data_IF_380477259811
#
_entry.id   IF_380477259811
#
_cell.length_a   1.000
_cell.length_b   1.000
_cell.length_c   1.000
_cell.angle_alpha   90.00
_cell.angle_beta   90.00
_cell.angle_gamma   90.00
#
_symmetry.space_group_name_H-M   'P 1'
#
loop_
_entity.id
_entity.type
_entity.pdbx_description
1 polymer ?
#
# COMPACT_ATOMS: atom_id res chain seq x y z
N UNK A 1 -3.59 -18.85 -4.90
CA UNK A 1 -4.49 -17.45 -4.71
C UNK A 1 -3.77 -15.75 -4.41
N UNK A 2 -4.26 -14.93 -5.16
CA UNK A 2 -3.53 -13.66 -5.05
C UNK A 2 -3.64 -12.81 -4.11
N UNK A 3 -2.30 -12.58 -3.28
CA UNK A 3 -2.26 -11.98 -2.21
C UNK A 3 -2.68 -10.72 -2.21
N UNK A 4 -3.05 -9.82 -1.26
CA UNK A 4 -3.30 -8.39 -1.14
C UNK A 4 -1.92 -7.87 -0.06
N UNK A 5 -0.65 -7.09 -0.62
CA UNK A 5 0.04 -7.02 0.49
C UNK A 5 0.64 -5.26 0.30
N UNK A 6 0.47 -4.93 1.78
CA UNK A 6 1.13 -3.62 1.79
C UNK A 6 2.59 -3.71 1.26
N UNK A 7 3.17 -2.74 0.54
CA UNK A 7 4.24 -2.41 0.69
C UNK A 7 4.84 -1.03 0.93
N UNK A 8 5.05 -0.45 2.01
CA UNK A 8 5.16 1.35 2.10
C UNK A 8 6.26 1.27 3.24
N UNK A 9 6.55 2.66 2.72
CA UNK A 9 7.80 3.00 4.22
C UNK A 9 6.87 3.79 4.78
N UNK A 10 7.97 3.98 6.63
CA UNK A 10 7.47 4.49 7.15
C UNK A 10 8.01 5.37 7.97
N UNK A 11 8.11 6.42 8.73
CA UNK A 11 8.78 6.64 9.98
C UNK A 11 8.84 6.02 10.63
N UNK A 12 10.25 6.39 11.53
CA UNK A 12 10.57 5.26 12.99
C UNK A 12 9.28 6.02 13.72
N UNK A 13 8.55 6.40 13.98
CA UNK A 13 7.36 6.76 14.74
C UNK A 13 5.89 6.70 14.20
N UNK A 14 5.62 5.79 12.79
CA UNK A 14 4.80 5.13 12.50
C UNK A 14 3.68 5.72 11.51
N UNK A 15 4.86 7.10 11.00
CA UNK A 15 3.41 7.61 9.55
C UNK A 15 4.37 7.46 8.21
N UNK A 16 3.02 7.61 7.52
CA UNK A 16 3.79 7.64 5.62
C UNK A 16 3.61 8.01 5.31
N UNK A 17 3.34 9.83 5.54
CA UNK A 17 3.56 10.76 4.95
C UNK A 17 3.51 12.15 6.17
N UNK A 18 3.88 12.92 6.03
CA UNK A 18 3.11 14.36 6.39
C UNK A 18 1.63 14.94 6.65
N UNK A 19 1.53 15.71 7.33
CA UNK A 19 -0.33 16.16 7.38
C UNK A 19 -0.81 16.54 6.10
N UNK A 20 0.02 17.48 5.25
CA UNK A 20 0.04 17.43 3.89
C UNK A 20 -0.01 16.80 3.15
N UNK A 21 0.36 15.36 3.35
CA UNK A 21 0.68 14.40 2.67
C UNK A 21 2.02 14.67 1.67
N UNK A 22 3.27 14.97 2.41
CA UNK A 22 4.34 15.69 1.77
C UNK A 22 5.44 14.05 2.46
N UNK A 23 6.13 13.63 1.34
CA UNK A 23 7.30 13.28 1.82
C UNK A 23 8.67 12.83 1.33
N UNK A 24 8.96 14.23 1.81
CA UNK A 24 10.12 14.87 1.95
C UNK A 24 11.19 13.93 2.40
N UNK A 25 10.90 13.57 3.67
CA UNK A 25 12.22 12.55 4.36
C UNK A 25 12.13 11.17 3.92
N UNK A 26 11.37 10.83 2.21
CA UNK A 26 12.17 9.84 1.85
C UNK A 26 13.29 10.23 1.12
N UNK A 27 13.46 12.01 0.86
CA UNK A 27 14.21 12.07 -0.30
C UNK A 27 15.75 11.82 0.58
N UNK A 28 16.40 10.62 0.10
CA UNK A 28 17.87 10.27 0.81
C UNK A 28 18.38 9.34 0.03
N UNK A 29 19.30 9.17 -0.33
CA UNK A 29 20.51 8.21 -0.87
C UNK A 29 19.93 6.71 -0.44
N UNK A 30 20.13 6.11 -1.33
CA UNK A 30 18.91 4.45 -1.71
C UNK A 30 20.06 3.44 -1.52
N UNK A 31 20.24 2.41 -1.31
CA UNK A 31 20.97 1.08 -1.24
C UNK A 31 20.81 0.93 -2.72
N UNK A 32 21.86 0.09 -3.41
CA UNK A 32 21.59 -0.87 -4.44
C UNK A 32 21.19 -1.87 -3.92
N UNK A 33 19.73 -1.92 -5.91
CA UNK A 33 18.54 -3.00 -5.41
C UNK A 33 17.20 -2.68 -4.52
N UNK A 34 17.70 -0.84 -4.09
CA UNK A 34 16.30 0.10 -3.77
C UNK A 34 15.37 -1.07 -3.03
N UNK A 35 15.99 -1.09 -2.05
CA UNK A 35 15.22 -2.05 -1.11
C UNK A 35 14.49 -3.49 -1.47
N UNK A 36 14.44 -3.76 -2.39
CA UNK A 36 13.97 -4.66 -3.03
C UNK A 36 12.83 -4.60 -3.61
N UNK A 37 12.58 -3.27 -4.46
CA UNK A 37 11.38 -2.77 -5.12
C UNK A 37 11.06 -3.26 -6.70
N UNK A 38 12.59 -3.48 -7.30
CA UNK A 38 12.06 -3.77 -8.41
C UNK A 38 11.63 -5.40 -8.46
N UNK A 39 12.07 -6.29 -7.40
CA UNK A 39 11.53 -7.59 -7.26
C UNK A 39 10.29 -7.52 -6.89
N UNK A 40 9.62 -7.39 -5.60
CA UNK A 40 8.39 -6.62 -5.47
C UNK A 40 7.34 -6.31 -6.67
N UNK A 41 8.14 -5.37 -7.30
CA UNK A 41 7.03 -4.70 -8.83
C UNK A 41 6.84 -6.17 -9.97
N UNK A 42 7.85 -7.09 -10.11
CA UNK A 42 7.99 -8.23 -11.03
C UNK A 42 6.74 -9.15 -10.18
N UNK A 43 6.48 -9.05 -9.35
CA UNK A 43 5.44 -10.03 -8.27
C UNK A 43 4.62 -9.93 -7.79
N UNK A 44 4.03 -8.06 -8.81
CA UNK A 44 2.30 -7.81 -8.91
C UNK A 44 1.76 -7.25 -10.48
N UNK A 45 0.72 -7.37 -10.15
CA UNK A 45 0.12 -7.04 -11.65
C UNK A 45 -1.12 -5.82 -10.96
N UNK A 46 -1.25 -5.82 -10.31
CA UNK A 46 -2.31 -4.49 -9.64
C UNK A 46 -1.91 -3.62 -8.67
N UNK A 47 -2.86 -2.50 -8.31
CA UNK A 47 -2.42 -1.90 -7.84
C UNK A 47 -3.58 -1.07 -7.17
N UNK A 48 -3.85 -1.52 -5.54
CA UNK A 48 -4.98 -0.43 -5.00
C UNK A 48 -4.93 0.66 -4.26
N UNK A 49 -5.85 1.66 -4.09
CA UNK A 49 -4.95 3.18 -3.66
C UNK A 49 -6.39 3.79 -2.83
N UNK A 50 -6.36 4.22 -2.29
CA UNK A 50 -7.23 5.34 -2.31
C UNK A 50 -7.67 6.61 -2.81
N UNK A 51 -8.56 7.24 -2.15
CA UNK A 51 -9.03 8.51 -3.18
C UNK A 51 -7.92 9.56 -3.02
N UNK A 52 -7.74 9.70 -1.36
CA UNK A 52 -6.35 11.40 -1.42
C UNK A 52 -5.15 10.36 -2.07
N UNK A 53 -4.74 9.64 -2.14
CA UNK A 53 -3.32 8.68 -2.65
C UNK A 53 -3.58 9.22 -4.14
N UNK A 54 -4.75 9.00 -4.72
CA UNK A 54 -5.06 9.22 -6.12
C UNK A 54 -4.86 10.67 -6.61
N UNK A 55 -5.41 11.22 -5.72
CA UNK A 55 -5.38 13.04 -5.95
C UNK A 55 -3.94 13.15 -5.80
N UNK A 56 -3.27 12.52 -4.69
CA UNK A 56 -1.65 13.27 -4.99
C UNK A 56 -0.96 12.38 -6.10
N UNK A 57 -1.08 11.79 -6.55
CA UNK A 57 -0.82 11.17 -7.96
C UNK A 57 -1.31 12.48 -8.77
N UNK A 58 -2.30 12.70 -9.35
CA UNK A 58 -2.85 13.52 -9.92
C UNK A 58 -1.99 14.71 -10.08
N UNK A 59 -1.67 15.49 -8.54
CA UNK A 59 -1.26 16.28 -8.44
C UNK A 59 0.65 16.17 -8.95
N UNK A 60 1.15 15.35 -8.81
CA UNK A 60 2.60 14.43 -8.83
C UNK A 60 2.66 14.80 -10.69
N UNK A 61 1.63 14.08 -10.97
CA UNK A 61 1.56 14.41 -12.74
C UNK A 61 1.72 15.92 -13.56
N UNK A 62 0.66 16.61 -12.91
CA UNK A 62 0.70 17.87 -13.08
C UNK A 62 1.68 18.54 -12.80
N UNK A 63 2.63 18.41 -12.34
CA UNK A 63 4.04 18.85 -11.90
C UNK A 63 4.71 18.55 -12.52
N UNK A 64 4.68 18.24 -13.31
CA UNK A 64 5.45 17.47 -15.08
C UNK A 64 6.19 16.06 -14.54
N UNK A 65 5.83 15.41 -13.39
CA UNK A 65 6.48 13.97 -12.61
C UNK A 65 5.89 12.91 -13.58
N UNK A 66 7.01 12.21 -13.71
CA UNK A 66 6.34 10.94 -14.30
C UNK A 66 6.48 9.65 -13.88
N UNK A 67 4.97 8.68 -13.47
CA UNK A 67 5.24 7.69 -12.62
C UNK A 67 6.25 6.78 -13.94
N UNK A 68 7.22 6.36 -12.56
CA UNK A 68 7.93 5.37 -13.84
C UNK A 68 7.39 4.20 -14.39
N UNK A 69 7.79 4.32 -15.71
CA UNK A 69 7.22 3.19 -16.80
C UNK A 69 7.88 1.80 -16.43
N UNK A 70 6.95 1.00 -15.77
CA UNK A 70 7.32 -0.52 -15.15
C UNK A 70 7.57 -1.48 -16.99
N UNK A 71 7.87 -2.37 -17.21
CA UNK A 71 7.93 -3.02 -18.44
C UNK A 71 6.63 -3.56 -18.18
N UNK A 72 6.10 -4.32 -17.18
CA UNK A 72 4.53 -4.29 -17.30
C UNK A 72 4.08 -3.53 -16.43
N UNK A 73 2.99 -2.88 -16.88
CA UNK A 73 2.21 -1.63 -16.23
C UNK A 73 0.72 -2.72 -15.59
N UNK A 74 1.03 -2.54 -13.81
CA UNK A 74 0.03 -2.75 -13.34
C UNK A 74 -1.09 -2.10 -13.45
N UNK A 75 -2.43 -2.70 -13.66
CA UNK A 75 -3.35 -2.14 -13.49
C UNK A 75 -3.82 -1.15 -12.24
N UNK A 76 -4.22 -0.26 -11.78
CA UNK A 76 -4.67 0.88 -10.61
C UNK A 76 -6.32 1.00 -10.74
N UNK A 77 -6.63 0.65 -9.55
CA UNK A 77 -8.09 1.01 -8.48
C UNK A 77 -8.21 1.70 -7.67
N UNK A 78 -8.41 3.05 -7.84
CA UNK A 78 -8.58 3.87 -7.00
C UNK A 78 -10.15 3.47 -6.40
N UNK A 79 -10.23 3.45 -4.80
CA UNK A 79 -10.96 3.56 -4.15
C UNK A 79 -11.91 4.78 -3.81
N UNK A 80 -13.19 4.83 -3.99
CA UNK A 80 -13.83 6.19 -3.66
C UNK A 80 -15.22 6.01 -3.67
N UNK A 81 -16.06 6.62 -2.97
CA UNK A 81 -17.69 6.72 -3.22
C UNK A 81 -18.11 7.58 -3.85
N UNK A 82 -17.25 8.85 -4.42
CA UNK A 82 -17.27 9.78 -5.11
C UNK A 82 -16.27 9.72 -5.75
N UNK A 83 -16.15 9.34 -7.04
CA UNK A 83 -14.53 9.24 -8.13
C UNK A 83 -15.02 10.67 -8.60
N UNK A 84 -13.70 11.50 -8.99
CA UNK A 84 -13.59 12.78 -9.92
C UNK A 84 -14.18 12.84 -11.29
N UNK A 85 -14.70 13.79 -11.81
CA UNK A 85 -15.05 13.30 -12.88
C UNK A 85 -13.86 13.13 -14.43
N UNK A 86 -12.84 13.39 -14.51
CA UNK A 86 -12.07 13.33 -15.04
C UNK A 86 -11.11 12.14 -13.99
N UNK A 87 -10.61 10.98 -15.06
CA UNK A 87 -9.96 10.13 -14.34
C UNK A 87 -8.32 10.22 -15.11
N UNK A 88 -7.36 10.06 -14.98
CA UNK A 88 -6.40 9.97 -15.12
C UNK A 88 -5.82 8.35 -15.73
N UNK A 89 -5.85 8.26 -17.29
CA UNK A 89 -5.58 7.28 -17.88
C UNK A 89 -4.75 6.26 -17.30
N UNK A 90 -5.46 4.86 -17.25
CA UNK A 90 -4.66 3.53 -16.50
C UNK A 90 -5.00 3.53 -15.24
N UNK A 91 -6.26 4.40 -14.55
CA UNK A 91 -6.77 4.71 -13.37
C UNK A 91 -8.05 3.69 -13.76
N UNK A 92 -8.89 3.08 -13.02
CA UNK A 92 -10.17 2.63 -12.85
C UNK A 92 -10.73 2.84 -11.26
N UNK A 93 -12.40 3.32 -11.30
CA UNK A 93 -12.41 3.73 -9.68
C UNK A 93 -13.41 2.58 -9.33
N UNK A 94 -13.47 2.13 -8.06
CA UNK A 94 -14.02 0.83 -7.26
C UNK A 94 -15.27 1.63 -6.33
N UNK A 95 -16.18 1.51 -6.75
CA UNK A 95 -17.16 1.76 -6.19
C UNK A 95 -18.04 0.39 -5.12
N UNK A 96 -17.85 -0.63 -5.69
CA UNK A 96 -18.29 -1.79 -4.89
C UNK A 96 -17.81 -2.14 -3.65
N UNK A 97 -18.46 -3.16 -2.99
CA UNK A 97 -18.03 -3.71 -1.25
C UNK A 97 -16.60 -4.00 -1.52
N UNK A 98 -15.55 -3.61 -0.41
CA UNK A 98 -13.89 -4.46 -0.39
C UNK A 98 -14.03 -5.83 -0.87
N UNK A 99 -14.81 -6.90 0.01
CA UNK A 99 -15.30 -8.00 0.26
C UNK A 99 -15.63 -8.38 -1.10
N UNK A 100 -16.38 -7.84 -2.13
CA UNK A 100 -17.07 -7.93 -3.64
C UNK A 100 -16.05 -7.98 -4.60
N UNK A 101 -15.20 -6.91 -4.35
CA UNK A 101 -13.60 -6.63 -5.00
C UNK A 101 -12.90 -7.78 -4.62
N UNK A 102 -12.31 -7.88 -3.33
CA UNK A 102 -11.40 -9.08 -2.99
C UNK A 102 -11.26 -10.15 -3.31
N UNK A 103 -12.75 -11.11 -3.35
CA UNK A 103 -13.03 -11.85 -3.90
C UNK A 103 -13.38 -12.35 -5.10
N UNK A 104 -13.49 -11.32 -6.20
CA UNK A 104 -13.31 -11.35 -7.35
C UNK A 104 -11.80 -10.96 -8.20
N UNK A 105 -11.12 -10.35 -7.55
CA UNK A 105 -9.96 -10.44 -8.04
C UNK A 105 -8.89 -11.55 -7.68
N UNK A 106 -9.42 -12.09 -6.35
CA UNK A 106 -8.14 -13.15 -6.01
C UNK A 106 -8.90 -14.68 -6.46
N UNK A 107 -9.83 -14.48 -7.33
CA UNK A 107 -10.41 -15.59 -8.05
C UNK A 107 -9.76 -15.66 -9.99
N UNK A 108 -9.31 -14.40 -10.11
CA UNK A 108 -8.76 -14.47 -11.44
C UNK A 108 -7.51 -15.02 -11.22
N UNK A 109 -7.01 -15.33 -12.64
CA UNK A 109 -5.31 -15.75 -12.69
C UNK A 109 -4.90 -14.38 -12.78
N UNK A 110 -3.35 -14.63 -11.92
CA UNK A 110 -2.79 -13.19 -11.82
C UNK A 110 -1.76 -13.44 -10.70
N UNK A 111 -0.80 -12.22 -10.26
CA UNK A 111 0.10 -12.04 -9.45
C UNK A 111 -0.48 -11.06 -9.05
N UNK A 112 0.36 -11.17 -7.85
CA UNK A 112 -0.24 -10.45 -6.39
C UNK A 112 -0.62 -9.02 -6.80
N UNK A 113 -1.33 -8.45 -5.55
CA UNK A 113 -1.70 -7.24 -5.64
C UNK A 113 -1.25 -6.43 -4.48
N UNK A 114 -1.16 -5.14 -5.28
CA UNK A 114 -0.23 -4.37 -3.99
C UNK A 114 -1.39 -3.23 -3.70
N UNK A 115 -1.64 -3.38 -2.14
CA UNK A 115 -2.28 -1.83 -1.76
C UNK A 115 -1.10 -0.90 -1.39
N UNK A 116 -1.18 0.15 -2.29
CA UNK A 116 -0.17 1.30 -2.19
C UNK A 116 -0.59 2.14 -0.95
N UNK A 117 -1.77 2.35 -0.87
CA UNK A 117 -2.61 3.10 0.60
C UNK A 117 -3.52 4.09 -0.13
N UNK A 118 -3.74 5.29 1.12
CA UNK A 118 -3.01 5.82 2.02
C UNK A 118 -3.79 4.94 3.22
N UNK A 119 -3.01 5.19 4.52
CA UNK A 119 -3.71 4.51 5.72
C UNK A 119 -5.13 4.43 6.19
N UNK A 120 -6.02 5.29 5.27
CA UNK A 120 -7.82 5.14 5.48
C UNK A 120 -7.87 3.82 4.94
N UNK A 121 -7.92 3.87 3.32
CA UNK A 121 -7.90 2.37 2.54
C UNK A 121 -7.13 0.96 2.88
N UNK A 122 -6.12 1.00 3.70
CA UNK A 122 -5.49 0.38 4.25
C UNK A 122 -6.42 -0.33 5.50
N UNK A 123 -7.06 0.87 6.68
CA UNK A 123 -7.86 0.40 7.35
C UNK A 123 -9.35 -0.31 6.65
N UNK A 124 -9.69 0.46 6.48
CA UNK A 124 -10.54 -0.36 5.46
C UNK A 124 -10.27 -1.98 5.26
N UNK A 125 -9.61 -1.66 4.44
CA UNK A 125 -9.70 -3.41 3.87
C UNK A 125 -8.99 -4.75 5.26
N UNK A 126 -7.93 -3.55 6.17
CA UNK A 126 -7.76 -4.82 7.23
C UNK A 126 -8.70 -4.74 8.02
N UNK A 127 -9.92 -4.20 8.58
CA UNK A 127 -11.54 -4.18 9.19
C UNK A 127 -12.15 -5.39 8.56
N UNK A 128 -11.97 -5.54 6.88
CA UNK A 128 -12.74 -6.40 6.75
C UNK A 128 -12.08 -8.04 6.30
N UNK A 129 -10.40 -7.97 6.96
CA UNK A 129 -9.21 -9.29 6.53
C UNK A 129 -9.33 -9.40 5.44
N UNK A 130 -9.08 -8.36 4.37
CA UNK A 130 -8.33 -8.59 3.17
C UNK A 130 -6.86 -8.11 2.94
N UNK A 131 -6.46 -7.52 3.77
CA UNK A 131 -4.96 -8.23 3.96
C UNK A 131 -4.48 -9.50 4.35
N UNK A 132 -3.05 -9.70 2.98
CA UNK A 132 -2.79 -10.61 4.01
C UNK A 132 -0.95 -10.72 3.95
N UNK A 133 -0.41 -9.61 3.56
CA UNK A 133 0.58 -9.01 4.26
C UNK A 133 1.03 -7.71 4.21
N UNK A 134 2.13 -7.65 4.91
CA UNK A 134 2.48 -5.98 5.13
C UNK A 134 4.09 -5.86 5.08
N UNK A 135 4.98 -5.87 4.00
CA UNK A 135 6.35 -5.33 4.09
C UNK A 135 6.23 -4.11 4.37
N UNK A 136 6.71 -3.46 5.25
CA UNK A 136 7.37 -1.96 5.84
C UNK A 136 8.61 -1.84 5.88
N UNK A 137 9.22 -0.78 5.22
CA UNK A 137 10.26 -0.30 5.64
C UNK A 137 10.71 0.75 6.43
N UNK A 138 11.16 0.50 7.77
CA UNK A 138 11.23 1.53 8.81
C UNK A 138 12.30 2.15 8.36
N UNK A 139 12.27 3.61 7.94
CA UNK A 139 13.15 4.52 8.11
C UNK A 139 13.61 5.53 9.20
N UNK A 140 14.61 5.17 9.23
CA UNK A 140 15.70 5.71 10.67
C UNK A 140 15.12 7.15 10.92
N UNK A 141 14.23 7.76 10.78
CA UNK A 141 13.78 9.06 11.12
C UNK A 141 12.44 9.11 11.56
N UNK A 142 12.27 10.63 13.06
CA UNK A 142 10.99 10.68 13.20
C UNK A 142 10.60 11.76 12.72
N UNK A 143 9.05 12.22 12.46
CA UNK A 143 8.68 13.18 12.06
C UNK A 143 7.75 14.05 12.56
N UNK A 144 7.71 13.40 13.98
CA UNK A 144 6.39 13.74 15.40
C UNK A 144 4.65 13.61 14.70
N UNK A 145 4.47 13.74 13.59
CA UNK A 145 2.80 13.90 13.13
C UNK A 145 2.90 13.91 12.02
N UNK A 146 2.00 13.10 11.65
CA UNK A 146 1.63 13.07 10.02
C UNK A 146 0.21 11.83 10.00
N UNK A 147 0.44 11.70 8.83
CA UNK A 147 -0.81 10.41 8.31
C UNK A 147 0.03 9.17 8.58
N UNK A 148 -0.71 8.06 9.55
CA UNK A 148 -0.11 6.97 10.12
C UNK A 148 -0.37 6.14 9.06
N UNK A 149 0.32 4.74 9.31
CA UNK A 149 0.06 3.75 8.66
C UNK A 149 -1.26 3.24 8.29
N UNK A 150 -1.64 2.98 9.62
CA UNK A 150 -3.04 2.53 9.41
C UNK A 150 -3.66 3.58 10.27
N UNK A 151 -5.11 4.44 9.26
CA UNK A 151 -6.25 5.23 9.79
C UNK A 151 -6.43 4.24 11.80
N UNK A 152 -6.27 5.55 12.65
CA UNK A 152 -6.48 4.99 13.88
C UNK A 152 -8.27 4.17 14.07
N UNK A 153 -8.58 3.40 14.86
CA UNK A 153 -9.79 2.41 14.98
C UNK A 153 -9.51 1.24 16.00
N UNK A 154 -10.48 1.47 16.31
CA UNK A 154 -11.07 0.09 17.67
C UNK A 154 -10.66 -1.25 16.81
N UNK A 155 -9.06 -1.72 16.95
CA UNK A 155 -8.84 -2.68 16.29
C UNK A 155 -7.75 -3.45 16.98
N UNK A 156 -7.93 -4.71 17.28
CA UNK A 156 -6.61 -5.77 17.31
C UNK A 156 -6.00 -6.82 16.06
N UNK A 157 -5.14 -6.63 15.15
CA UNK A 157 -5.12 -7.37 13.96
C UNK A 157 -3.38 -8.18 14.52
N UNK A 158 -3.34 -9.55 15.02
CA UNK A 158 -2.16 -10.34 15.17
C UNK A 158 -1.31 -10.38 13.70
N UNK A 159 -0.11 -10.43 14.31
CA UNK A 159 0.94 -10.17 12.82
C UNK A 159 1.67 -11.41 13.56
N UNK A 160 2.08 -12.00 12.11
CA UNK A 160 3.33 -12.93 12.43
C UNK A 160 4.53 -12.62 11.77
N UNK A 161 5.49 -12.31 11.96
CA UNK A 161 6.91 -12.09 11.54
C UNK A 161 7.10 -13.37 10.41
N UNK A 162 7.62 -12.86 9.58
CA UNK A 162 7.77 -13.56 8.71
C UNK A 162 9.79 -14.03 8.11
N UNK A 163 10.19 -12.47 8.10
CA UNK A 163 11.26 -11.93 7.99
C UNK A 163 11.72 -10.82 8.20
N UNK A 164 12.93 -10.58 8.60
CA UNK A 164 13.61 -9.07 9.33
C UNK A 164 14.72 -8.73 7.93
N UNK A 165 15.47 -7.95 7.75
CA UNK A 165 16.34 -7.74 6.90
C UNK A 165 16.94 -5.71 7.01
N UNK A 166 18.06 -5.42 7.49
CA UNK A 166 18.98 -4.19 7.69
C UNK A 166 19.27 -3.57 6.51
N UNK A 167 19.37 -2.93 6.25
CA UNK A 167 20.08 -1.93 4.99
C UNK A 167 21.01 -1.05 5.43
N UNK A 168 22.24 -1.14 4.61
CA UNK A 168 23.65 -0.23 5.18
C UNK A 168 23.37 1.33 5.35
N UNK A 169 21.94 2.04 4.82
CA UNK A 169 21.85 2.85 5.59
C UNK A 169 21.10 3.45 6.58
N UNK A 170 20.32 1.79 7.19
CA UNK A 170 19.90 1.81 8.90
C UNK A 170 18.40 1.71 8.37
N UNK A 171 17.84 1.58 6.85
CA UNK A 171 16.31 1.02 6.96
C UNK A 171 16.39 -0.03 7.22
N UNK A 172 15.22 -0.41 8.26
CA UNK A 172 14.66 -2.02 8.52
C UNK A 172 13.69 -2.61 7.74
N UNK A 173 13.74 -3.80 6.98
CA UNK A 173 12.33 -3.88 6.49
C UNK A 173 11.56 -5.02 7.35
N UNK A 174 10.67 -4.68 7.39
CA UNK A 174 9.80 -5.83 8.63
C UNK A 174 8.73 -6.08 7.94
N UNK A 175 8.79 -7.84 7.70
CA UNK A 175 8.04 -8.20 6.65
C UNK A 175 6.85 -9.43 7.52
N UNK A 176 5.79 -8.92 7.45
CA UNK A 176 4.87 -9.80 8.27
C UNK A 176 3.28 -10.15 7.49
N UNK A 177 2.94 -11.66 7.96
CA UNK A 177 1.75 -12.12 7.27
C UNK A 177 0.46 -11.64 8.94
N UNK A 178 -0.51 -11.14 7.77
CA UNK A 178 -1.60 -11.12 8.92
C UNK A 178 -2.49 -12.18 9.16
N UNK A 179 -2.37 -12.14 10.88
CA UNK A 179 -3.39 -13.59 11.14
C UNK A 179 -4.83 -13.45 11.46
N UNK A 180 -5.24 -13.96 10.18
CA UNK A 180 -6.54 -14.44 10.18
C UNK A 180 -7.42 -14.62 11.26
N UNK A 181 -8.34 -14.12 11.97
CA UNK A 181 -9.29 -15.17 12.57
C UNK A 181 -10.06 -15.93 12.92
N UNK A 182 -10.12 -17.19 13.06
CA UNK A 182 -11.43 -18.24 12.53
C UNK A 182 -13.22 -17.44 11.70
N UNK A 183 -13.67 -16.55 12.32
CA UNK A 183 -14.34 -15.63 11.40
C UNK A 183 -14.13 -14.76 10.24
N UNK A 184 -12.82 -14.32 10.53
CA UNK A 184 -12.43 -14.13 8.97
C UNK A 184 -11.94 -15.11 7.84
N UNK A 185 -11.68 -16.28 8.09
CA UNK A 185 -10.99 -17.29 7.29
C UNK A 185 -12.59 -18.20 6.66
N UNK A 186 -13.39 -18.06 7.47
CA UNK A 186 -15.04 -18.78 7.34
C UNK A 186 -15.43 -18.13 5.84
N UNK A 187 -15.39 -16.65 5.89
CA UNK A 187 -15.73 -15.52 4.79
C UNK A 187 -15.23 -15.43 3.55
N UNK A 188 -14.32 -15.94 3.34
CA UNK A 188 -13.08 -16.29 1.98
C UNK A 188 -13.80 -16.99 0.87
#
# INVERSE_FOLDING_TARGET
>A
MRKIIVYIATSADGYIARKDGAVDWLDRPRPKGNYGMGEFWKSIDTILLGRKTYDFVVQFVKEGKSIPKQKHEPKHYAFSRRPPKKVLPGFDFVKEPIKKFAKRFRAQKGKNIFMMGGGGIIASFLDVGEIDEFIIHVIPTFIGEGIPLIAPRHRTVPLKLLSTKKFSDGVVRLHYEVVKTKAQARSR
#
